data_IF_303797184143
#
_entry.id   IF_303797184143
#
_cell.length_a   1.000
_cell.length_b   1.000
_cell.length_c   1.000
_cell.angle_alpha   90.00
_cell.angle_beta   90.00
_cell.angle_gamma   90.00
#
_symmetry.space_group_name_H-M   'P 1'
#
loop_
_entity.id
_entity.type
_entity.pdbx_description
1 polymer ?
#
# COMPACT_ATOMS: atom_id res chain seq x y z
N UNK A 1 -11.48 11.07 -1.61
CA UNK A 1 -11.49 12.22 -0.81
C UNK A 1 -12.49 12.20 0.03
N UNK A 2 -13.33 12.99 -1.09
CA UNK A 2 -14.91 13.02 -0.53
C UNK A 2 -15.85 12.10 -0.90
N UNK A 3 -16.05 12.23 -2.87
CA UNK A 3 -17.33 11.58 -2.93
C UNK A 3 -16.89 10.08 -2.71
N UNK A 4 -15.69 9.37 -2.75
CA UNK A 4 -15.45 8.11 -3.12
C UNK A 4 -15.64 7.52 -1.42
N UNK A 5 -15.84 8.28 -0.29
CA UNK A 5 -15.42 7.73 0.68
C UNK A 5 -16.27 8.42 1.84
N UNK A 6 -16.88 7.42 2.82
CA UNK A 6 -17.75 7.51 4.10
C UNK A 6 -16.95 8.67 4.93
N UNK A 7 -18.00 9.66 5.20
CA UNK A 7 -17.94 10.54 5.98
C UNK A 7 -18.31 10.78 7.45
N UNK A 8 -19.93 9.74 7.40
CA UNK A 8 -20.39 9.22 8.82
C UNK A 8 -21.00 7.93 8.49
N UNK A 9 -21.95 7.29 9.56
CA UNK A 9 -22.42 6.10 9.69
C UNK A 9 -21.12 4.73 10.23
N UNK A 10 -21.87 3.43 10.25
CA UNK A 10 -20.62 2.12 10.60
C UNK A 10 -19.74 2.47 9.78
N UNK A 11 -18.95 2.99 8.28
CA UNK A 11 -18.64 2.86 7.69
C UNK A 11 -17.57 4.06 7.38
N UNK A 12 -18.07 5.07 8.28
CA UNK A 12 -16.86 6.09 8.34
C UNK A 12 -15.58 5.97 8.50
N UNK A 13 -14.90 6.47 7.12
CA UNK A 13 -13.22 6.23 7.15
C UNK A 13 -13.00 5.05 6.09
N UNK A 14 -14.16 4.52 5.86
CA UNK A 14 -13.71 3.62 4.49
C UNK A 14 -13.56 4.15 3.42
N UNK A 15 -13.25 4.13 1.96
CA UNK A 15 -13.64 4.58 0.73
C UNK A 15 -14.32 2.95 -0.10
N UNK A 16 -14.96 3.72 -1.10
CA UNK A 16 -15.39 2.38 -1.80
C UNK A 16 -14.39 2.52 -3.09
N UNK A 17 -14.56 0.59 -3.58
CA UNK A 17 -13.25 0.22 -4.42
C UNK A 17 -14.27 1.05 -5.99
N UNK A 18 -13.55 1.05 -6.41
CA UNK A 18 -14.03 1.34 -8.39
C UNK A 18 -14.93 0.61 -8.90
N UNK A 19 -15.77 1.28 -9.09
CA UNK A 19 -17.22 0.91 -9.87
C UNK A 19 -17.99 1.64 -10.49
N UNK A 20 -18.91 1.11 -11.38
CA UNK A 20 -19.91 2.18 -12.29
C UNK A 20 -20.28 3.60 -11.69
N UNK A 21 -20.68 3.07 -9.95
CA UNK A 21 -21.24 4.40 -9.57
C UNK A 21 -19.96 4.43 -8.29
N UNK A 22 -19.64 5.37 -7.55
CA UNK A 22 -18.68 5.72 -6.76
C UNK A 22 -19.09 4.98 -5.53
N UNK A 23 -19.96 4.31 -5.29
CA UNK A 23 -20.41 4.03 -3.96
C UNK A 23 -20.83 2.32 -4.30
N UNK A 24 -20.95 1.93 -5.22
CA UNK A 24 -21.54 0.76 -5.72
C UNK A 24 -20.95 -0.49 -5.15
N UNK A 25 -19.43 -0.47 -5.49
CA UNK A 25 -18.76 -1.81 -4.66
C UNK A 25 -18.66 -2.21 -3.59
N UNK A 26 -18.96 -3.41 -3.33
CA UNK A 26 -18.92 -4.06 -1.85
C UNK A 26 -17.92 -3.86 -1.08
N UNK A 27 -16.12 -3.83 -1.63
CA UNK A 27 -15.48 -3.77 -0.99
C UNK A 27 -15.72 -2.46 -0.71
N UNK A 28 -15.84 -2.19 1.10
CA UNK A 28 -15.19 -0.55 1.60
C UNK A 28 -13.92 -0.99 2.46
N UNK A 29 -12.60 -0.35 2.24
CA UNK A 29 -11.76 -0.47 2.39
C UNK A 29 -10.79 0.77 2.59
N UNK A 30 -10.01 0.72 3.76
CA UNK A 30 -9.01 1.92 3.91
C UNK A 30 -8.22 2.06 2.97
N UNK A 31 -7.63 1.55 1.91
CA UNK A 31 -6.85 1.92 0.76
C UNK A 31 -7.71 2.59 -0.08
N UNK A 32 -8.75 3.21 0.12
CA UNK A 32 -9.72 4.24 -0.80
C UNK A 32 -9.58 5.50 -0.40
N UNK A 33 -9.53 5.60 1.04
CA UNK A 33 -9.62 6.27 2.58
C UNK A 33 -8.06 6.58 2.23
N UNK A 34 -7.13 6.18 2.32
CA UNK A 34 -5.70 6.65 2.94
C UNK A 34 -5.60 8.27 2.31
N UNK A 35 -5.00 8.56 3.48
CA UNK A 35 -5.13 10.32 3.68
C UNK A 35 -3.85 10.17 3.18
N UNK A 36 -2.59 9.58 2.42
CA UNK A 36 -1.31 9.73 1.91
C UNK A 36 -1.83 10.31 0.71
N UNK A 37 -3.23 9.98 0.05
CA UNK A 37 -3.53 10.54 -1.45
C UNK A 37 -3.91 12.28 -1.20
N UNK A 38 -4.19 12.72 0.11
CA UNK A 38 -4.31 14.24 0.18
C UNK A 38 -3.22 14.93 1.06
N UNK A 39 -2.17 14.27 1.77
CA UNK A 39 -0.78 14.70 2.67
C UNK A 39 -0.35 15.77 1.41
N UNK A 40 -0.34 15.51 0.28
CA UNK A 40 0.63 16.28 -0.49
C UNK A 40 -0.07 18.03 -0.97
N UNK A 41 -1.41 17.96 -0.95
CA UNK A 41 -1.87 18.50 -1.70
C UNK A 41 -2.12 19.62 -0.17
N UNK A 42 -2.71 18.73 1.32
CA UNK A 42 -2.75 19.42 2.56
C UNK A 42 -1.43 19.92 2.80
N UNK A 43 -0.45 19.69 2.40
CA UNK A 43 0.72 20.56 3.67
C UNK A 43 1.37 21.56 2.23
N UNK A 44 1.00 21.52 0.65
CA UNK A 44 1.44 22.67 -0.28
C UNK A 44 0.38 23.91 0.38
N UNK A 45 -0.94 23.37 0.74
CA UNK A 45 -2.17 24.47 0.52
C UNK A 45 -2.95 24.79 2.13
N UNK A 46 -2.03 24.00 2.85
CA UNK A 46 -2.65 24.58 4.47
C UNK A 46 -4.34 24.19 4.16
N UNK A 47 -5.04 23.36 3.47
CA UNK A 47 -6.75 23.58 3.27
C UNK A 47 -7.18 23.23 4.46
N UNK A 48 -8.22 23.34 5.32
CA UNK A 48 -8.79 23.16 6.33
C UNK A 48 -9.88 22.16 5.99
N UNK A 49 -10.22 22.04 4.81
CA UNK A 49 -11.36 21.50 4.64
C UNK A 49 -10.68 19.60 4.31
N UNK A 50 -9.71 19.65 3.89
CA UNK A 50 -8.58 18.14 3.61
C UNK A 50 -8.38 18.18 4.54
N UNK A 51 -7.60 19.45 5.72
CA UNK A 51 -7.69 18.84 6.95
C UNK A 51 -8.71 17.99 8.15
N UNK A 52 -9.53 18.66 7.90
CA UNK A 52 -11.01 18.05 8.12
C UNK A 52 -11.26 16.79 8.29
N UNK A 53 -11.01 16.46 6.50
CA UNK A 53 -11.14 14.89 6.12
C UNK A 53 -9.77 14.05 6.46
N UNK A 54 -8.69 14.39 6.70
CA UNK A 54 -7.75 13.52 7.18
C UNK A 54 -8.05 12.88 8.84
N UNK A 55 -8.66 14.07 9.72
CA UNK A 55 -8.53 13.62 10.96
C UNK A 55 -10.13 13.35 10.87
N UNK A 56 -11.01 13.21 10.10
CA UNK A 56 -12.18 11.98 10.43
C UNK A 56 -11.56 10.78 10.28
N UNK A 57 -10.71 10.48 9.37
CA UNK A 57 -9.83 8.91 9.37
C UNK A 57 -9.23 8.39 10.24
N UNK A 58 -8.94 9.46 11.70
CA UNK A 58 -7.55 8.57 12.66
C UNK A 58 -8.33 7.66 13.65
N UNK A 59 -9.62 7.20 13.53
CA UNK A 59 -9.95 6.13 14.22
C UNK A 59 -11.26 4.83 13.25
N UNK A 60 -10.07 5.48 11.81
CA UNK A 60 -11.70 4.41 10.85
C UNK A 60 -10.72 3.14 11.23
N UNK A 61 -9.90 2.62 12.25
CA UNK A 61 -9.76 1.36 12.77
C UNK A 61 -11.00 0.63 13.55
N UNK A 62 -11.63 1.66 13.84
CA UNK A 62 -13.23 1.05 14.71
C UNK A 62 -14.07 0.41 13.76
N UNK A 63 -13.66 0.45 12.09
CA UNK A 63 -14.78 0.26 11.46
C UNK A 63 -14.37 -1.35 11.14
N UNK A 64 -12.85 -2.13 11.63
CA UNK A 64 -12.94 -3.78 11.80
C UNK A 64 -13.81 -4.43 12.83
N UNK A 65 -14.54 -3.53 13.65
CA UNK A 65 -15.31 -3.83 14.26
C UNK A 65 -16.76 -4.23 13.86
N UNK A 66 -16.80 -3.90 12.51
CA UNK A 66 -18.25 -3.61 11.84
C UNK A 66 -18.38 -4.66 10.12
N UNK A 67 -16.90 -4.35 9.68
CA UNK A 67 -16.95 -4.65 8.36
C UNK A 67 -15.66 -5.47 8.28
N UNK A 68 -15.29 -6.90 7.86
CA UNK A 68 -14.37 -7.56 7.56
C UNK A 68 -13.93 -7.25 6.21
N UNK A 69 -13.32 -6.58 5.55
CA UNK A 69 -12.63 -6.65 4.25
C UNK A 69 -12.56 -7.81 3.43
N UNK A 70 -12.25 -9.13 4.23
CA UNK A 70 -11.82 -10.36 3.70
C UNK A 70 -13.18 -11.35 3.59
N UNK A 71 -14.48 -10.80 4.11
CA UNK A 71 -15.49 -11.89 4.70
C UNK A 71 -15.88 -12.62 3.46
N UNK A 72 -15.41 -12.91 1.72
CA UNK A 72 -16.13 -13.34 1.10
C UNK A 72 -14.99 -14.34 0.76
N UNK A 73 -13.78 -14.00 1.05
CA UNK A 73 -12.64 -14.41 0.74
C UNK A 73 -11.79 -15.37 1.63
N UNK A 74 -11.98 -14.95 2.62
CA UNK A 74 -11.11 -15.76 4.25
C UNK A 74 -11.78 -17.12 4.38
N UNK A 75 -11.07 -17.85 4.60
CA UNK A 75 -11.56 -19.61 4.46
C UNK A 75 -11.74 -20.07 5.81
N UNK A 76 -10.79 -18.95 7.11
CA UNK A 76 -10.88 -19.25 8.24
C UNK A 76 -12.36 -18.99 9.24
N UNK A 77 -12.63 -19.38 9.98
CA UNK A 77 -13.99 -18.76 11.40
C UNK A 77 -13.43 -17.60 11.33
N UNK A 78 -14.07 -16.57 11.51
CA UNK A 78 -13.56 -15.25 11.70
C UNK A 78 -14.89 -14.57 12.16
N UNK A 79 -14.71 -13.69 13.48
CA UNK A 79 -15.61 -12.97 14.33
C UNK A 79 -15.22 -11.95 14.61
N UNK A 80 -15.16 -10.55 14.41
CA UNK A 80 -14.68 -9.06 14.88
C UNK A 80 -14.45 -9.37 16.46
N UNK A 81 -13.25 -8.84 16.89
CA UNK A 81 -13.13 -9.16 18.59
C UNK A 81 -12.39 -8.02 18.67
N UNK A 82 -12.51 -6.88 19.27
CA UNK A 82 -12.02 -5.67 19.61
C UNK A 82 -10.68 -5.60 20.22
N UNK A 83 -10.45 -7.08 20.84
CA UNK A 83 -8.41 -6.90 21.34
C UNK A 83 -8.21 -7.98 20.46
N UNK A 84 -8.63 -8.76 18.78
CA UNK A 84 -8.34 -9.56 17.93
C UNK A 84 -8.81 -9.26 16.60
N UNK A 85 -8.77 -7.95 16.34
CA UNK A 85 -9.23 -7.91 14.67
C UNK A 85 -8.08 -7.99 13.59
N UNK A 86 -8.55 -8.50 12.60
CA UNK A 86 -7.70 -9.33 11.51
C UNK A 86 -7.22 -7.71 10.75
N UNK A 87 -6.24 -7.61 10.60
CA UNK A 87 -5.85 -6.42 9.88
C UNK A 87 -4.59 -6.40 8.81
N UNK A 88 -5.03 -6.37 7.79
CA UNK A 88 -3.70 -6.76 6.63
C UNK A 88 -2.28 -5.76 6.56
N UNK A 89 -1.62 -6.08 6.24
CA UNK A 89 -0.31 -5.07 6.79
C UNK A 89 0.07 -4.46 5.98
N UNK A 90 -0.66 -4.70 4.42
CA UNK A 90 -0.71 -4.02 3.21
C UNK A 90 -1.47 -3.02 3.18
N UNK A 91 -2.63 -3.33 2.55
CA UNK A 91 -3.86 -2.42 1.87
C UNK A 91 -4.22 -1.94 3.17
N UNK A 92 -4.77 -2.22 4.54
CA UNK A 92 -5.22 -2.02 5.39
C UNK A 92 -4.38 -1.25 6.42
N UNK A 93 -3.36 -1.75 6.51
CA UNK A 93 -2.67 -1.09 7.33
C UNK A 93 -1.94 0.45 6.53
N UNK A 94 -1.64 0.34 5.37
CA UNK A 94 -1.04 1.31 4.81
C UNK A 94 -2.39 2.60 5.15
N UNK A 95 -3.35 2.32 4.59
CA UNK A 95 -4.50 3.08 5.09
C UNK A 95 -4.42 3.91 6.55
N UNK A 96 -4.36 3.13 7.35
CA UNK A 96 -4.75 3.34 8.76
C UNK A 96 -3.01 3.93 9.18
N UNK A 97 -2.35 3.73 8.93
CA UNK A 97 -0.94 4.50 9.59
C UNK A 97 -1.07 5.67 8.91
N UNK A 98 -1.19 5.80 7.46
CA UNK A 98 -1.40 7.45 7.02
C UNK A 98 -2.25 8.12 7.99
N UNK A 99 -3.13 7.64 8.23
CA UNK A 99 -4.01 8.60 9.02
C UNK A 99 -3.43 9.11 10.33
N UNK A 100 -3.01 8.22 11.12
CA UNK A 100 -2.00 8.16 12.41
C UNK A 100 -0.80 8.54 12.61
N UNK A 101 -0.17 8.79 10.96
CA UNK A 101 0.97 9.45 10.86
C UNK A 101 0.93 11.08 10.42
N UNK A 102 0.19 11.47 9.63
CA UNK A 102 -0.68 12.86 9.74
C UNK A 102 -1.21 13.70 10.70
N UNK A 103 -1.78 12.46 11.32
CA UNK A 103 -2.29 13.31 12.95
C UNK A 103 -1.19 13.31 13.99
N UNK A 104 -0.63 13.10 13.72
CA UNK A 104 0.50 12.97 14.93
C UNK A 104 2.05 14.49 14.06
N UNK A 105 2.22 14.26 12.91
CA UNK A 105 2.77 15.53 12.45
C UNK A 105 1.99 16.75 12.52
N UNK A 106 0.80 16.91 12.52
CA UNK A 106 0.07 18.22 12.05
C UNK A 106 -0.23 18.41 13.79
N UNK A 107 -0.13 17.44 14.91
CA UNK A 107 -0.09 18.09 16.49
C UNK A 107 -1.62 17.70 16.51
N UNK A 108 -2.05 17.18 15.77
CA UNK A 108 -3.94 17.41 16.10
C UNK A 108 -4.62 16.93 17.62
N UNK A 109 -5.87 16.83 17.85
CA UNK A 109 -6.66 17.11 19.09
C UNK A 109 -6.08 15.24 19.15
N UNK A 110 -5.61 14.12 18.32
CA UNK A 110 -5.27 12.85 19.04
C UNK A 110 -4.49 12.50 18.85
N UNK A 111 -3.17 13.44 17.94
CA UNK A 111 -1.95 13.47 18.07
C UNK A 111 -1.10 12.76 18.52
N UNK A 112 -1.17 12.20 20.13
CA UNK A 112 -0.91 11.23 21.27
C UNK A 112 -1.18 9.79 20.69
N UNK A 113 -2.58 9.54 20.79
CA UNK A 113 -3.51 8.39 20.90
C UNK A 113 -2.45 7.83 18.87
N UNK A 114 -2.48 9.31 18.09
CA UNK A 114 -2.16 8.74 16.46
C UNK A 114 -0.40 7.89 16.76
N UNK A 115 0.47 8.90 17.56
CA UNK A 115 2.09 8.55 17.82
C UNK A 115 1.82 7.29 18.09
N UNK A 116 1.21 7.26 19.43
CA UNK A 116 1.50 5.99 19.68
C UNK A 116 1.17 4.69 19.38
N UNK A 117 0.08 4.74 18.10
CA UNK A 117 -0.58 3.42 17.22
C UNK A 117 0.17 3.56 15.80
N UNK A 118 1.29 4.70 15.34
CA UNK A 118 2.54 4.35 15.06
C UNK A 118 3.45 3.55 15.05
N UNK A 119 3.63 3.79 16.45
CA UNK A 119 5.19 3.69 16.88
C UNK A 119 4.50 1.81 17.15
N UNK A 120 3.42 1.38 18.38
CA UNK A 120 3.01 0.45 18.80
C UNK A 120 2.91 -0.68 17.09
N UNK A 121 2.63 -0.64 16.16
CA UNK A 121 2.10 -1.39 15.24
C UNK A 121 3.10 -0.98 14.41
N UNK A 122 3.98 -0.03 14.11
CA UNK A 122 5.67 -0.66 13.64
C UNK A 122 6.23 -2.14 14.30
N UNK A 123 6.45 -1.79 15.72
CA UNK A 123 6.98 -3.05 16.52
C UNK A 123 6.01 -4.04 16.42
N UNK A 124 5.09 -4.27 16.13
CA UNK A 124 3.88 -5.60 16.25
C UNK A 124 4.32 -6.08 14.84
N UNK A 125 4.49 -5.34 13.70
CA UNK A 125 4.98 -6.02 12.64
C UNK A 125 6.11 -6.25 12.23
N UNK A 126 7.40 -5.87 13.13
CA UNK A 126 8.70 -5.89 13.49
C UNK A 126 8.76 -7.29 14.14
N UNK A 127 8.08 -7.84 15.13
CA UNK A 127 8.10 -8.42 15.64
C UNK A 127 7.41 -9.94 15.04
N UNK A 128 6.73 -9.62 14.07
CA UNK A 128 6.31 -10.74 13.32
C UNK A 128 7.20 -11.86 12.79
N UNK A 129 7.08 -13.33 13.08
CA UNK A 129 7.95 -14.51 12.20
C UNK A 129 8.79 -14.02 11.11
N UNK A 130 7.64 -13.45 9.88
CA UNK A 130 7.95 -13.24 8.56
C UNK A 130 7.81 -11.13 8.29
N UNK A 131 7.48 -11.15 9.97
CA UNK A 131 7.43 -9.45 9.08
C UNK A 131 6.25 -9.32 8.41
N UNK A 132 6.56 -8.30 7.29
CA UNK A 132 5.36 -8.32 6.31
C UNK A 132 4.51 -8.90 5.71
N UNK A 133 5.81 -10.63 5.18
CA UNK A 133 5.39 -11.42 4.77
C UNK A 133 4.53 -12.11 5.43
N UNK A 134 4.43 -11.89 6.77
CA UNK A 134 3.24 -12.67 7.46
C UNK A 134 1.87 -12.21 7.24
N UNK A 135 2.05 -10.92 6.43
CA UNK A 135 0.39 -10.35 5.24
C UNK A 135 -0.80 -9.95 6.45
N UNK A 136 -0.67 -10.03 7.76
CA UNK A 136 -1.90 -9.71 8.52
C UNK A 136 -1.29 -9.94 9.85
N UNK A 137 -2.32 -9.25 11.25
CA UNK A 137 -2.12 -9.80 12.43
C UNK A 137 -3.17 -9.66 12.71
N UNK A 138 -3.51 -10.19 14.14
CA UNK A 138 -4.54 -9.66 15.52
C UNK A 138 -4.33 -8.01 16.20
N UNK A 139 -5.18 -7.56 16.12
CA UNK A 139 -4.85 -6.30 16.14
C UNK A 139 -5.63 -5.63 17.14
N UNK A 140 -5.14 -5.41 18.79
CA UNK A 140 -6.06 -4.94 19.88
C UNK A 140 -6.30 -3.44 19.91
N UNK A 141 -7.31 -3.06 19.52
CA UNK A 141 -8.11 -1.83 19.35
C UNK A 141 -7.74 -0.74 20.64
N UNK A 142 -8.00 -1.45 22.04
CA UNK A 142 -7.72 -0.51 22.74
C UNK A 142 -6.25 -0.03 23.31
N UNK A 143 -5.34 -0.82 22.84
CA UNK A 143 -3.94 -0.88 23.03
C UNK A 143 -3.26 -0.54 21.99
N UNK A 144 -3.94 -0.47 20.93
CA UNK A 144 -2.89 -0.20 19.27
C UNK A 144 -1.78 -1.22 19.25
N UNK A 145 -2.19 -2.86 19.54
CA UNK A 145 -0.78 -3.87 19.44
C UNK A 145 -1.10 -4.56 18.67
N UNK A 146 -0.19 -4.99 18.05
CA UNK A 146 -0.47 -6.30 16.93
C UNK A 146 -0.52 -7.09 17.89
N UNK A 147 -0.74 -8.69 18.02
CA UNK A 147 -0.31 -9.87 18.73
C UNK A 147 0.54 -10.53 17.43
N UNK A 148 1.86 -11.21 18.55
CA UNK A 148 2.82 -11.69 17.89
C UNK A 148 2.22 -13.30 17.60
N UNK A 149 2.14 -13.78 16.04
CA UNK A 149 2.41 -14.86 15.86
C UNK A 149 3.24 -15.98 16.40
N UNK A 150 2.86 -17.13 16.82
CA UNK A 150 3.63 -18.03 17.20
C UNK A 150 4.34 -18.96 16.08
N UNK A 151 3.38 -19.00 14.50
CA UNK A 151 4.21 -19.31 13.77
C UNK A 151 3.95 -18.80 12.42
N UNK A 152 5.47 -18.49 11.64
CA UNK A 152 5.60 -18.31 10.40
C UNK A 152 4.45 -18.42 9.48
N UNK A 153 3.63 -17.42 8.65
CA UNK A 153 3.00 -17.68 7.70
C UNK A 153 3.24 -16.84 6.63
N UNK A 154 3.30 -17.56 5.32
CA UNK A 154 3.65 -16.68 3.88
C UNK A 154 1.95 -16.12 3.72
N UNK A 155 2.03 -14.83 3.26
CA UNK A 155 0.84 -14.46 2.87
C UNK A 155 1.04 -12.88 2.36
N UNK A 156 1.48 -12.91 1.09
CA UNK A 156 1.82 -11.69 -0.07
C UNK A 156 0.51 -11.70 -0.86
N UNK A 157 0.36 -10.42 -1.05
CA UNK A 157 -0.58 -9.86 -1.79
C UNK A 157 0.08 -8.86 -3.21
N UNK A 158 0.37 -8.80 -4.03
CA UNK A 158 0.32 -8.04 -5.31
C UNK A 158 -0.19 -6.13 -5.43
N UNK A 159 -0.87 -6.67 -4.24
CA UNK A 159 -1.98 -5.38 -3.70
C UNK A 159 -1.38 -4.24 -2.50
N UNK A 160 -0.34 -5.21 -1.76
CA UNK A 160 0.25 -5.06 -0.83
C UNK A 160 0.73 -3.55 -0.25
N UNK A 161 1.41 -3.29 -1.28
CA UNK A 161 3.12 -2.21 -1.99
C UNK A 161 2.12 -1.03 -2.28
N UNK A 162 1.13 -1.43 -3.04
CA UNK A 162 0.70 -0.14 -4.09
C UNK A 162 -0.48 0.57 -4.03
N UNK A 163 -0.30 0.86 -2.47
CA UNK A 163 -1.80 1.78 -2.04
C UNK A 163 -1.14 2.35 -1.07
N UNK A 164 0.25 3.10 -1.22
CA UNK A 164 0.42 3.88 -0.40
C UNK A 164 1.90 3.50 0.75
N UNK A 165 2.23 1.79 0.65
CA UNK A 165 2.96 1.61 1.90
C UNK A 165 3.68 1.39 1.47
N UNK A 166 4.63 1.87 0.58
CA UNK A 166 6.43 1.97 0.00
C UNK A 166 6.64 3.29 0.47
N UNK A 167 5.61 4.12 0.18
CA UNK A 167 5.89 5.88 0.30
C UNK A 167 5.88 5.55 2.01
N UNK A 168 5.01 5.27 2.57
CA UNK A 168 4.83 5.37 4.37
C UNK A 168 5.71 4.36 5.11
N UNK A 169 6.16 3.53 4.51
CA UNK A 169 6.95 2.88 4.96
C UNK A 169 8.80 3.83 5.10
N UNK A 170 9.00 4.34 3.90
CA UNK A 170 10.30 4.92 3.63
C UNK A 170 9.96 6.31 4.75
N UNK A 171 8.81 7.28 4.97
CA UNK A 171 9.32 8.08 5.80
C UNK A 171 8.89 7.67 7.09
N UNK A 172 8.22 6.96 7.57
CA UNK A 172 8.70 5.91 8.96
C UNK A 172 9.83 6.09 9.09
N UNK A 173 10.59 5.04 8.45
CA UNK A 173 12.05 4.98 9.10
C UNK A 173 12.72 5.68 8.48
N UNK A 174 12.71 7.05 8.15
CA UNK A 174 13.25 8.58 8.12
C UNK A 174 12.72 9.06 9.84
N UNK A 175 11.78 9.04 9.95
CA UNK A 175 11.10 10.00 10.82
C UNK A 175 11.30 8.78 12.68
N UNK A 176 11.68 7.63 12.62
CA UNK A 176 11.57 6.58 13.83
C UNK A 176 12.76 5.90 13.83
N UNK A 177 13.52 5.76 14.40
CA UNK A 177 14.76 4.67 14.51
C UNK A 177 14.30 3.54 15.47
N UNK A 178 13.56 2.51 14.29
CA UNK A 178 13.38 1.01 14.79
C UNK A 178 13.56 0.32 13.81
N UNK A 179 15.23 0.11 13.77
CA UNK A 179 16.00 -0.56 12.90
C UNK A 179 15.36 -2.09 12.37
N UNK A 180 14.47 -2.71 14.19
CA UNK A 180 13.75 -3.77 13.57
C UNK A 180 12.77 -3.84 12.24
N UNK A 181 12.05 -2.77 12.24
CA UNK A 181 11.10 -2.35 11.29
C UNK A 181 11.72 -1.68 10.07
N UNK A 182 13.13 -1.57 10.37
CA UNK A 182 13.49 -0.66 8.72
C UNK A 182 14.03 -2.49 8.07
N UNK A 183 14.47 -3.46 8.97
CA UNK A 183 14.94 -4.70 8.32
C UNK A 183 13.57 -5.36 8.01
N UNK A 184 12.48 -5.49 8.76
CA UNK A 184 11.51 -6.17 8.12
C UNK A 184 10.62 -5.61 6.66
N UNK A 185 10.98 -4.51 6.33
CA UNK A 185 10.13 -4.01 5.31
C UNK A 185 11.40 -3.97 4.30
N UNK A 186 12.77 -4.04 4.77
CA UNK A 186 13.71 -4.38 3.59
C UNK A 186 14.03 -5.52 3.07
N UNK A 187 13.36 -6.48 4.16
CA UNK A 187 13.12 -8.20 3.62
C UNK A 187 12.01 -8.21 2.64
N UNK A 188 11.22 -7.64 2.89
CA UNK A 188 9.80 -7.42 1.62
C UNK A 188 10.18 -7.22 0.43
N UNK A 189 10.50 -5.78 0.60
CA UNK A 189 11.06 -5.15 -0.67
C UNK A 189 12.25 -6.21 -1.18
N UNK A 190 13.32 -6.95 -1.10
CA UNK A 190 14.25 -7.55 -1.36
C UNK A 190 14.00 -8.93 -1.85
N UNK A 191 12.49 -9.84 -1.50
CA UNK A 191 12.07 -10.94 -1.59
C UNK A 191 10.82 -11.13 -2.57
N UNK A 192 10.34 -9.75 -2.66
CA UNK A 192 9.06 -9.45 -3.42
C UNK A 192 9.36 -9.92 -5.11
N UNK A 193 10.25 -9.50 -5.75
CA UNK A 193 10.75 -9.61 -6.95
C UNK A 193 11.77 -10.84 -6.91
N UNK A 194 12.03 -11.61 -6.09
CA UNK A 194 13.10 -12.78 -6.52
C UNK A 194 12.39 -13.96 -6.66
N UNK A 195 13.11 -14.83 -6.70
CA UNK A 195 12.94 -16.29 -7.58
C UNK A 195 12.29 -16.76 -6.68
N UNK A 196 11.41 -17.92 -7.03
CA UNK A 196 10.38 -18.61 -6.15
C UNK A 196 11.43 -19.39 -4.81
N UNK A 197 12.70 -19.87 -5.79
CA UNK A 197 13.92 -20.38 -4.98
C UNK A 197 14.29 -19.28 -3.77
N UNK A 198 14.56 -18.77 -4.17
CA UNK A 198 15.26 -17.88 -2.97
C UNK A 198 13.96 -17.41 -1.81
N UNK A 199 13.00 -16.94 -2.45
CA UNK A 199 11.41 -16.90 -1.43
C UNK A 199 11.20 -18.50 -0.52
N UNK A 200 11.64 -19.02 -1.32
CA UNK A 200 11.44 -20.49 -0.58
C UNK A 200 12.62 -20.85 0.77
N UNK A 201 13.84 -20.18 -0.28
CA UNK A 201 14.91 -20.24 0.78
C UNK A 201 14.78 -19.76 2.51
N UNK A 202 14.54 -18.09 2.26
CA UNK A 202 14.13 -17.23 3.14
C UNK A 202 12.95 -17.60 3.74
N UNK A 203 11.93 -18.22 3.38
CA UNK A 203 10.61 -17.80 4.57
C UNK A 203 9.84 -19.42 4.42
N UNK A 204 10.13 -20.64 3.67
CA UNK A 204 10.32 -22.20 4.06
C UNK A 204 9.42 -22.37 2.53
N UNK A 205 8.69 -21.45 1.84
CA UNK A 205 7.40 -21.46 0.90
C UNK A 205 7.82 -20.15 -0.03
N UNK A 206 7.62 -20.29 -1.51
CA UNK A 206 7.32 -19.16 -2.47
C UNK A 206 5.97 -17.87 -1.81
N UNK A 207 6.00 -16.83 -2.66
CA UNK A 207 4.96 -16.53 -2.49
C UNK A 207 3.46 -16.43 -3.78
N UNK A 208 3.92 -17.45 -4.40
CA UNK A 208 2.31 -17.97 -5.15
C UNK A 208 3.10 -17.36 -6.39
N UNK A 209 1.66 -16.88 -6.96
CA UNK A 209 1.25 -16.06 -8.27
C UNK A 209 1.41 -14.49 -8.21
N UNK A 210 2.36 -13.66 -8.09
CA UNK A 210 2.38 -12.65 -8.19
C UNK A 210 2.72 -11.60 -9.26
N UNK A 211 1.73 -10.29 -8.97
CA UNK A 211 1.23 -9.33 -10.24
C UNK A 211 2.11 -8.25 -10.01
N UNK A 212 2.23 -7.26 -11.44
CA UNK A 212 1.86 -5.58 -11.23
C UNK A 212 4.16 -5.60 -11.19
N UNK A 213 5.08 -6.35 -11.21
CA UNK A 213 6.45 -6.56 -11.30
C UNK A 213 6.86 -5.21 -11.76
N UNK A 214 6.54 -4.38 -12.76
CA UNK A 214 7.00 -3.27 -13.16
C UNK A 214 7.08 -2.11 -12.24
N UNK A 215 5.51 -2.13 -11.44
CA UNK A 215 5.36 -1.11 -10.14
C UNK A 215 6.14 -1.74 -8.56
N UNK A 216 6.29 -3.04 -8.62
CA UNK A 216 6.90 -3.42 -7.30
C UNK A 216 8.77 -3.09 -7.78
N UNK A 217 9.02 -2.54 -8.96
CA UNK A 217 10.12 -2.57 -9.15
C UNK A 217 11.21 -1.58 -7.98
N UNK A 218 10.38 -0.64 -7.92
CA UNK A 218 10.77 0.51 -6.89
C UNK A 218 10.92 -0.27 -5.42
N UNK A 219 10.23 -1.41 -4.98
CA UNK A 219 10.93 -2.34 -3.81
C UNK A 219 12.44 -2.55 -4.29
N UNK A 220 12.78 -3.75 -5.43
CA UNK A 220 14.21 -3.58 -5.58
C UNK A 220 14.52 -2.53 -5.56
N UNK A 221 14.57 -1.48 -5.90
CA UNK A 221 15.10 0.28 -6.07
C UNK A 221 15.78 0.22 -4.78
N UNK A 222 14.45 0.62 -3.49
CA UNK A 222 14.58 0.87 -2.73
C UNK A 222 15.87 -0.16 -1.77
N UNK A 223 15.69 -1.68 -1.59
CA UNK A 223 16.55 -2.65 -1.44
C UNK A 223 18.02 -2.52 -1.89
N UNK A 224 17.95 -2.18 -3.15
CA UNK A 224 19.03 -1.78 -3.69
C UNK A 224 20.10 -0.85 -2.79
N UNK A 225 19.51 0.29 -2.98
CA UNK A 225 19.90 1.82 -2.11
C UNK A 225 20.69 1.15 -0.92
N UNK A 226 19.70 0.26 -0.30
CA UNK A 226 19.86 0.00 1.23
C UNK A 226 21.30 -0.76 1.35
N UNK A 227 21.63 -1.86 0.78
CA UNK A 227 22.73 -2.10 0.70
C UNK A 227 24.43 -2.14 -0.71
N UNK A 228 23.90 -1.35 -1.53
CA UNK A 228 24.50 -1.23 -2.74
C UNK A 228 24.44 -2.32 -3.36
N UNK A 229 23.80 -3.22 -3.54
CA UNK A 229 23.39 -4.27 -4.08
C UNK A 229 23.20 -4.41 -5.52
N UNK A 230 24.17 -4.40 -6.49
CA UNK A 230 23.90 -3.98 -8.10
C UNK A 230 23.36 -5.00 -8.65
N UNK A 231 23.42 -6.17 -8.24
CA UNK A 231 22.37 -7.22 -8.66
C UNK A 231 20.74 -6.82 -8.36
N UNK A 232 20.30 -6.06 -7.28
CA UNK A 232 18.75 -5.86 -7.24
C UNK A 232 18.70 -4.15 -7.85
N UNK A 233 20.04 -3.76 -8.02
CA UNK A 233 19.70 -2.33 -9.20
C UNK A 233 19.41 -2.90 -10.66
N UNK A 234 20.02 -3.68 -10.86
CA UNK A 234 20.07 -4.05 -12.15
C UNK A 234 18.11 -4.72 -12.39
N UNK A 235 18.15 -5.95 -11.25
CA UNK A 235 16.60 -6.00 -11.07
C UNK A 235 15.23 -5.38 -11.44
N UNK A 236 15.45 -4.60 -10.38
CA UNK A 236 14.49 -3.18 -10.37
C UNK A 236 14.51 -2.44 -12.11
N UNK A 237 15.52 -2.01 -13.01
CA UNK A 237 15.29 -1.37 -14.48
C UNK A 237 14.85 -2.38 -15.00
N UNK A 238 14.93 -3.77 -14.74
CA UNK A 238 14.61 -4.58 -15.61
C UNK A 238 13.45 -5.58 -15.19
N UNK A 239 12.72 -4.92 -14.05
CA UNK A 239 11.62 -5.65 -13.73
C UNK A 239 10.66 -4.14 -14.63
N UNK A 240 11.78 -2.86 -14.44
CA UNK A 240 10.32 -1.86 -15.04
C UNK A 240 10.40 -1.99 -16.15
N UNK A 241 11.54 -2.24 -17.49
CA UNK A 241 11.58 -2.14 -18.46
C UNK A 241 11.01 -3.59 -19.01
N UNK A 242 10.95 -5.24 -18.08
CA UNK A 242 10.92 -5.89 -19.11
C UNK A 242 10.10 -7.28 -18.30
N UNK A 243 9.30 -6.46 -17.77
CA UNK A 243 8.20 -7.51 -16.65
C UNK A 243 6.23 -7.34 -17.18
N UNK A 244 5.87 -6.47 -16.39
CA UNK A 244 3.87 -6.33 -16.94
C UNK A 244 4.38 -5.27 -17.35
N UNK A 245 2.77 -4.50 -16.97
CA UNK A 245 2.50 -3.17 -17.55
C UNK A 245 3.13 -2.57 -18.75
N UNK A 246 3.55 -1.76 -19.01
CA UNK A 246 4.00 -0.90 -20.27
C UNK A 246 5.73 -1.51 -20.77
N UNK A 247 5.65 -1.43 -22.11
CA UNK A 247 7.45 -1.70 -22.12
C UNK A 247 7.25 -0.58 -23.11
N UNK A 248 8.97 -0.54 -23.77
CA UNK A 248 9.44 0.12 -24.89
C UNK A 248 8.77 0.02 -26.11
N UNK A 249 7.91 -1.55 -26.06
CA UNK A 249 7.45 -1.99 -27.26
C UNK A 249 6.02 -1.34 -27.05
N UNK A 250 5.39 -0.51 -26.33
CA UNK A 250 3.91 -0.80 -26.11
C UNK A 250 4.30 0.76 -27.11
N UNK A 251 2.66 0.48 -27.49
CA UNK A 251 2.35 1.79 -28.80
C UNK A 251 2.97 3.22 -28.65
N UNK A 252 2.90 4.10 -27.69
CA UNK A 252 3.28 5.14 -27.03
C UNK A 252 2.51 6.44 -28.23
N UNK A 253 1.33 5.75 -28.48
CA UNK A 253 0.29 6.68 -29.04
C UNK A 253 -0.84 6.76 -29.27
N UNK A 254 -1.86 7.60 -29.29
CA UNK A 254 -2.86 7.75 -29.52
C UNK A 254 -3.94 6.94 -30.75
N UNK A 255 -4.49 6.47 -31.14
CA UNK A 255 -5.33 6.37 -32.54
C UNK A 255 -6.61 7.32 -32.54
N UNK A 256 -7.29 8.16 -33.22
CA UNK A 256 -8.14 9.12 -33.74
C UNK A 256 -9.38 8.23 -33.92
N UNK A 257 -10.27 8.53 -33.51
CA UNK A 257 -11.83 8.09 -33.74
C UNK A 257 -12.87 8.85 -34.32
N UNK A 258 -13.45 8.34 -35.26
CA UNK A 258 -14.45 9.38 -35.63
C UNK A 258 -15.96 8.24 -36.22
N UNK A 259 -16.99 8.43 -36.15
CA UNK A 259 -18.07 8.08 -37.03
C UNK A 259 -17.42 6.81 -37.91
N UNK A 260 -18.84 5.55 -38.01
CA UNK A 260 -19.66 5.17 -37.29
C UNK A 260 -19.54 4.75 -36.01
N UNK A 261 -17.79 4.32 -35.67
CA UNK A 261 -17.35 3.51 -34.58
C UNK A 261 -17.60 4.71 -33.41
N UNK A 262 -17.54 5.52 -32.82
CA UNK A 262 -17.93 6.13 -31.84
C UNK A 262 -19.16 7.43 -32.54
N UNK A 263 -20.02 8.05 -30.91
CA UNK A 263 -20.80 8.89 -30.75
C UNK A 263 -19.93 10.27 -31.57
N UNK A 264 -19.27 10.72 -30.99
CA UNK A 264 -18.75 12.09 -30.93
C UNK A 264 -16.73 11.68 -31.26
N UNK A 265 -16.24 12.28 -32.43
CA UNK A 265 -15.28 12.06 -32.49
C UNK A 265 -13.85 11.91 -31.45
N UNK A 266 -12.97 12.15 -31.38
CA UNK A 266 -11.80 11.47 -30.37
C UNK A 266 -11.01 11.12 -30.94
N UNK A 267 -9.90 10.12 -29.47
CA UNK A 267 -8.82 9.62 -29.39
C UNK A 267 -9.10 8.89 -28.32
N UNK A 268 -8.15 7.54 -28.86
CA UNK A 268 -8.24 6.35 -27.56
C UNK A 268 -6.73 5.99 -27.73
N UNK A 269 -6.36 5.15 -26.76
CA UNK A 269 -5.26 4.87 -26.33
C UNK A 269 -5.49 3.57 -26.10
N UNK A 270 -6.43 2.65 -26.50
CA UNK A 270 -7.03 1.44 -26.22
C UNK A 270 -5.90 0.20 -25.40
N UNK A 271 -4.83 0.19 -25.57
CA UNK A 271 -3.09 -0.37 -24.53
C UNK A 271 -3.23 0.09 -22.97
N UNK A 272 -3.89 1.74 -23.25
CA UNK A 272 -3.54 2.26 -21.85
C UNK A 272 -4.70 1.88 -20.92
N UNK A 273 -4.38 1.53 -19.50
CA UNK A 273 -5.18 0.99 -18.37
C UNK A 273 -4.89 2.53 -17.39
N UNK A 274 -5.47 2.80 -16.58
CA UNK A 274 -5.08 3.33 -15.26
C UNK A 274 -4.35 3.13 -14.12
N UNK A 275 -4.28 1.52 -14.06
CA UNK A 275 -3.91 0.63 -13.00
C UNK A 275 -1.99 1.07 -13.91
N UNK A 276 -2.21 0.51 -14.51
CA UNK A 276 -0.44 0.63 -15.51
C UNK A 276 0.03 1.39 -15.17
N UNK A 277 -0.70 2.98 -15.82
CA UNK A 277 -0.27 4.29 -15.79
C UNK A 277 0.22 4.82 -14.76
N UNK A 278 -0.61 4.43 -13.28
CA UNK A 278 -0.53 4.91 -12.23
C UNK A 278 0.93 4.39 -11.68
N UNK A 279 1.11 3.08 -11.78
CA UNK A 279 2.35 1.91 -11.59
C UNK A 279 3.71 2.19 -11.80
N UNK A 280 3.47 2.39 -13.40
CA UNK A 280 4.22 3.17 -14.28
C UNK A 280 4.86 4.29 -13.92
N UNK A 281 4.04 5.38 -13.62
CA UNK A 281 4.57 6.40 -13.32
C UNK A 281 5.15 6.91 -11.89
N UNK A 282 4.82 6.00 -11.02
CA UNK A 282 5.60 5.97 -9.42
C UNK A 282 6.81 5.05 -9.26
N UNK A 283 7.12 4.08 -10.39
CA UNK A 283 8.03 3.57 -10.72
C UNK A 283 8.70 3.51 -11.49
N UNK A 284 8.61 4.65 -12.27
CA UNK A 284 9.71 5.88 -12.87
C UNK A 284 10.34 6.64 -12.23
N UNK A 285 8.89 7.26 -11.47
CA UNK A 285 9.93 8.96 -10.17
C UNK A 285 10.96 8.00 -9.39
N UNK A 286 9.96 6.58 -8.51
CA UNK A 286 10.56 6.22 -7.61
C UNK A 286 12.28 5.39 -8.23
N UNK A 287 12.41 5.08 -8.88
CA UNK A 287 13.79 4.02 -9.54
C UNK A 287 14.57 5.15 -9.91
N UNK A 288 14.28 6.64 -10.85
CA UNK A 288 14.93 7.41 -11.22
C UNK A 288 15.64 8.38 -10.03
N UNK A 289 14.92 8.42 -8.76
CA UNK A 289 15.16 9.32 -7.88
C UNK A 289 15.81 8.10 -7.01
N UNK A 290 16.36 6.87 -6.66
CA UNK A 290 17.02 6.12 -6.14
C UNK A 290 17.90 5.40 -7.14
N UNK A 291 17.99 5.24 -8.16
CA UNK A 291 19.20 4.64 -8.92
C UNK A 291 18.79 4.98 -10.43
N UNK A 292 18.57 6.24 -10.72
CA UNK A 292 19.55 7.36 -11.64
C UNK A 292 20.43 6.88 -12.70
N UNK A 293 21.22 6.67 -11.60
CA UNK A 293 22.97 6.79 -12.03
C UNK A 293 23.43 5.54 -12.63
N UNK A 294 22.37 4.59 -12.35
CA UNK A 294 22.56 2.97 -12.63
C UNK A 294 21.44 2.43 -13.67
N UNK A 295 20.69 3.97 -14.52
CA UNK A 295 19.82 3.03 -15.52
C UNK A 295 20.91 2.29 -16.67
N UNK A 296 20.23 1.53 -17.49
CA UNK A 296 20.94 0.64 -18.67
C UNK A 296 20.76 1.48 -19.72
#
# INVERSE_FOLDING_TARGET
GEVDVYHLGDWAGLGTRHGVQHYADSAKQQRIANTTYRRYYYFLTADERVGDLMHANVDSDETFLVLDPLRKVRTDPYTPDRHALSIGFGTDWSGLVSAWLTEWERKGPKWEKAKARVLSTMEGIAAQPNGFVQGSGLYDLDTGRFAVASTPVVSVSHLSAVFGLNELCAELIDLVDMPSFNQAYFDYCRYFNATKAEQKARYGSDFGTLLLFQGHSRLDAYAAVQTGDAALAKRAWTKFYSSDGYTEASPWKTEALSGPVTLVAGSEAAWVSSNDTALYGLAAIENLALLGDKMP
#
